data_IF_797093828179
#
_entry.id   IF_797093828179
#
_cell.length_a   1.000
_cell.length_b   1.000
_cell.length_c   1.000
_cell.angle_alpha   90.00
_cell.angle_beta   90.00
_cell.angle_gamma   90.00
#
_symmetry.space_group_name_H-M   'P 1'
#
loop_
_entity.id
_entity.type
_entity.pdbx_description
1 polymer ?
#
# COMPACT_ATOMS: atom_id res chain seq x y z
N UNK A 1 22.04 17.67 -11.94
CA UNK A 1 22.26 16.66 -11.15
C UNK A 1 20.66 16.10 -10.87
N UNK A 2 20.38 15.08 -10.92
CA UNK A 2 19.69 14.08 -10.30
C UNK A 2 19.66 14.10 -8.88
N UNK A 3 18.33 14.46 -7.42
CA UNK A 3 18.12 14.79 -6.33
C UNK A 3 17.73 13.33 -5.96
N UNK A 4 17.33 11.93 -7.16
CA UNK A 4 16.43 11.28 -6.53
C UNK A 4 17.14 10.23 -7.62
N UNK A 5 16.97 8.90 -6.60
CA UNK A 5 17.39 7.90 -7.34
C UNK A 5 16.01 6.75 -7.85
N UNK A 6 16.31 6.61 -8.95
CA UNK A 6 15.00 5.81 -9.57
C UNK A 6 14.41 4.79 -9.38
N UNK A 7 13.29 4.34 -9.22
CA UNK A 7 12.75 2.63 -8.57
C UNK A 7 11.64 2.25 -9.96
N UNK A 8 12.19 1.20 -10.38
CA UNK A 8 11.68 0.46 -11.62
C UNK A 8 10.85 -0.65 -11.01
N UNK A 9 10.04 -0.70 -11.76
CA UNK A 9 8.86 -2.12 -11.13
C UNK A 9 9.46 -3.25 -11.57
N UNK A 10 9.20 -4.00 -10.82
CA UNK A 10 10.23 -5.49 -10.85
C UNK A 10 9.13 -6.42 -11.56
N UNK A 11 8.32 -6.35 -11.65
CA UNK A 11 7.39 -7.26 -12.77
C UNK A 11 6.18 -6.67 -12.88
N UNK A 12 5.20 -6.60 -14.27
CA UNK A 12 4.42 -6.40 -15.50
C UNK A 12 3.23 -6.27 -13.93
N UNK A 13 2.58 -5.27 -13.74
CA UNK A 13 1.21 -4.96 -13.13
C UNK A 13 0.02 -4.49 -14.07
N UNK A 14 -1.24 -4.71 -14.03
CA UNK A 14 -2.65 -4.40 -14.66
C UNK A 14 -3.23 -3.85 -13.12
N UNK A 15 -2.85 -2.57 -13.18
CA UNK A 15 -4.47 -1.96 -12.01
C UNK A 15 -5.54 -1.58 -12.62
N UNK A 16 -6.67 -1.93 -12.24
CA UNK A 16 -7.61 -2.74 -12.71
C UNK A 16 -8.90 -1.35 -11.99
N UNK A 17 -8.37 -0.65 -10.72
CA UNK A 17 -9.64 -0.17 -10.06
C UNK A 17 -8.25 1.16 -9.60
N UNK A 18 -8.96 2.02 -9.41
CA UNK A 18 -8.43 3.54 -8.42
C UNK A 18 -8.12 3.19 -6.76
N UNK A 19 -8.24 1.91 -6.24
CA UNK A 19 -7.66 1.61 -4.90
C UNK A 19 -6.42 1.43 -5.07
N UNK A 20 -5.56 2.05 -3.67
CA UNK A 20 -3.90 1.51 -4.27
C UNK A 20 -3.28 0.53 -4.05
N UNK A 21 -2.50 -0.16 -5.10
CA UNK A 21 -2.09 -0.86 -5.06
C UNK A 21 -0.44 -0.67 -4.87
N UNK A 22 -0.02 -1.90 -4.29
CA UNK A 22 1.22 -2.11 -3.77
C UNK A 22 2.01 -2.72 -5.17
N UNK A 23 3.19 -2.04 -5.81
CA UNK A 23 4.20 -2.09 -7.05
C UNK A 23 5.90 -2.47 -6.74
N UNK A 24 5.87 -4.01 -6.57
CA UNK A 24 7.19 -4.02 -5.80
C UNK A 24 8.10 -3.69 -6.83
N UNK A 25 9.33 -3.00 -6.31
CA UNK A 25 10.69 -2.78 -6.93
C UNK A 25 11.38 -3.32 -7.34
N UNK A 26 12.58 -3.14 -8.37
CA UNK A 26 13.83 -3.97 -8.41
C UNK A 26 15.23 -3.38 -7.17
N UNK A 27 13.86 -2.59 -6.10
CA UNK A 27 15.60 -2.01 -5.18
C UNK A 27 15.33 -2.71 -3.77
N UNK A 28 16.09 -3.44 -3.03
CA UNK A 28 16.05 -3.80 -1.51
C UNK A 28 16.77 -2.81 -1.02
N UNK A 29 16.23 -2.55 0.44
CA UNK A 29 17.38 -1.80 0.88
C UNK A 29 18.23 -2.65 2.43
N UNK A 30 19.12 -2.44 2.84
CA UNK A 30 19.34 -0.85 3.48
C UNK A 30 19.65 0.08 2.21
N UNK A 31 19.39 1.15 1.89
CA UNK A 31 19.70 1.91 0.83
C UNK A 31 21.01 2.47 0.70
N UNK A 32 22.00 2.33 1.95
CA UNK A 32 23.30 2.72 1.93
C UNK A 32 24.02 1.54 3.05
N UNK A 33 25.11 0.95 2.51
CA UNK A 33 25.72 0.00 3.26
C UNK A 33 26.50 0.35 4.68
N UNK A 34 26.63 2.03 4.85
CA UNK A 34 28.03 2.27 5.86
C UNK A 34 27.06 3.73 6.29
N UNK A 35 25.38 4.01 5.92
CA UNK A 35 25.57 5.49 6.45
C UNK A 35 23.79 5.09 6.88
N UNK A 36 23.72 5.03 8.08
CA UNK A 36 22.09 5.20 8.34
C UNK A 36 21.22 6.25 7.68
N UNK A 37 20.83 6.07 6.69
CA UNK A 37 20.00 7.09 5.74
C UNK A 37 18.93 6.39 5.40
N UNK A 38 17.81 7.18 5.53
CA UNK A 38 16.37 7.43 5.30
C UNK A 38 15.87 7.65 3.98
N UNK A 39 15.03 7.51 3.56
CA UNK A 39 14.57 8.28 1.58
C UNK A 39 12.78 8.76 2.16
N UNK A 40 12.68 9.20 1.37
CA UNK A 40 11.22 9.72 0.50
C UNK A 40 11.57 9.42 -0.12
N UNK A 41 10.11 8.35 -0.58
CA UNK A 41 9.75 7.75 -1.76
C UNK A 41 8.42 8.70 -2.37
N UNK A 42 8.79 9.53 -3.59
CA UNK A 42 8.01 9.72 -4.32
C UNK A 42 7.59 9.43 -5.74
N UNK A 43 6.43 10.04 -6.42
CA UNK A 43 5.94 9.68 -7.66
C UNK A 43 7.36 10.42 -8.69
N UNK A 44 7.21 9.96 -10.09
CA UNK A 44 8.05 10.58 -10.91
C UNK A 44 6.90 11.57 -11.90
N UNK A 45 7.47 12.62 -12.52
CA UNK A 45 6.61 13.66 -12.86
C UNK A 45 6.12 12.68 -14.56
N UNK A 46 6.84 11.74 -14.84
CA UNK A 46 6.37 11.17 -16.28
C UNK A 46 5.50 10.44 -15.67
N UNK A 47 5.50 9.35 -14.35
CA UNK A 47 4.05 8.56 -13.52
C UNK A 47 3.58 9.34 -13.32
N UNK A 48 2.94 10.47 -12.95
CA UNK A 48 2.00 11.42 -12.91
C UNK A 48 1.07 12.08 -14.42
N UNK A 49 2.30 12.17 -15.16
CA UNK A 49 1.67 12.62 -16.80
C UNK A 49 1.11 11.18 -17.27
N UNK A 50 1.46 9.90 -16.77
CA UNK A 50 0.59 9.04 -17.55
C UNK A 50 -0.21 8.47 -16.64
N UNK A 51 -0.60 9.15 -15.84
CA UNK A 51 -1.81 8.90 -15.15
C UNK A 51 -1.75 7.88 -14.12
N UNK A 52 -0.23 7.53 -13.51
CA UNK A 52 -0.10 6.50 -12.16
C UNK A 52 0.20 7.54 -11.42
N UNK A 53 -0.55 7.83 -9.77
CA UNK A 53 -0.02 8.55 -8.94
C UNK A 53 0.22 7.80 -7.73
N UNK A 54 1.41 7.99 -7.62
CA UNK A 54 2.54 7.14 -6.29
C UNK A 54 2.14 8.02 -5.12
N UNK A 55 1.57 7.41 -4.17
CA UNK A 55 1.72 7.95 -2.55
C UNK A 55 2.95 7.66 -2.10
N UNK A 56 2.92 9.31 -1.63
CA UNK A 56 4.44 9.22 -0.81
C UNK A 56 5.00 8.11 0.48
N UNK A 57 6.10 7.95 0.42
CA UNK A 57 6.11 7.07 1.32
C UNK A 57 7.96 7.43 2.18
N UNK A 58 7.61 7.19 3.41
CA UNK A 58 9.17 6.97 4.60
C UNK A 58 9.62 5.52 4.41
N UNK A 59 11.12 5.15 3.73
CA UNK A 59 12.02 4.33 3.37
C UNK A 59 12.52 4.69 5.04
N UNK A 60 12.46 3.71 6.01
CA UNK A 60 13.29 3.97 6.81
C UNK A 60 15.21 3.62 6.99
N UNK A 61 16.16 4.03 7.35
CA UNK A 61 17.25 3.67 7.28
C UNK A 61 17.68 1.96 7.63
N UNK A 62 16.84 1.39 8.24
CA UNK A 62 17.13 0.31 8.82
C UNK A 62 16.34 -1.00 8.17
N UNK A 63 15.27 -0.68 6.81
CA UNK A 63 14.50 -1.61 6.23
C UNK A 63 15.80 -2.73 5.52
N UNK A 64 15.62 -3.54 5.41
CA UNK A 64 16.09 -4.57 4.89
C UNK A 64 15.24 -5.32 3.65
N UNK A 65 14.07 -5.23 3.35
CA UNK A 65 13.42 -5.66 2.62
C UNK A 65 13.41 -4.64 1.25
N UNK A 66 12.51 -5.87 0.25
CA UNK A 66 11.98 -5.41 -0.60
C UNK A 66 10.76 -3.63 -0.47
N UNK A 67 12.02 -2.57 -1.22
CA UNK A 67 10.55 -1.70 -1.47
C UNK A 67 9.72 -1.55 -2.58
N UNK A 68 8.40 -1.21 -2.58
CA UNK A 68 7.59 -1.29 -2.77
C UNK A 68 6.96 -0.08 -3.30
N UNK A 69 6.26 0.47 -3.96
CA UNK A 69 5.45 1.58 -4.75
C UNK A 69 4.74 1.44 -4.53
N UNK A 70 3.28 2.51 -3.07
CA UNK A 70 2.14 2.22 -3.73
C UNK A 70 1.60 3.55 -4.42
N UNK A 71 0.89 2.98 -4.97
CA UNK A 71 0.43 3.67 -6.44
C UNK A 71 -0.97 3.23 -6.81
N UNK A 72 -1.67 4.23 -7.25
CA UNK A 72 -2.87 4.20 -8.09
C UNK A 72 -3.01 4.44 -9.89
N UNK A 73 -3.87 4.07 -10.57
CA UNK A 73 -4.32 4.81 -11.65
C UNK A 73 -5.16 5.93 -11.42
N UNK A 74 -5.35 7.12 -12.05
CA UNK A 74 -6.09 8.08 -12.26
C UNK A 74 -7.41 7.16 -13.31
N UNK A 75 -6.79 6.82 -13.88
CA UNK A 75 -8.20 6.48 -14.91
C UNK A 75 -7.79 4.96 -15.51
N UNK A 76 -7.90 3.55 -14.63
CA UNK A 76 -8.19 2.22 -15.06
C UNK A 76 -8.79 2.39 -16.07
N UNK A 77 -8.14 0.92 -16.52
CA UNK A 77 -6.93 0.26 -16.68
C UNK A 77 -5.51 0.63 -16.31
N UNK A 78 -4.62 0.55 -16.15
CA UNK A 78 -3.54 0.88 -16.35
C UNK A 78 -2.26 0.23 -16.11
N UNK A 79 -1.60 -0.58 -16.82
CA UNK A 79 -0.61 -1.27 -17.32
C UNK A 79 0.60 -0.73 -16.88
N UNK A 80 1.58 -0.85 -15.66
CA UNK A 80 2.86 -1.11 -15.52
C UNK A 80 3.43 -1.71 -16.13
N UNK A 81 4.81 -1.73 -17.00
CA UNK A 81 5.25 -2.69 -17.56
C UNK A 81 6.80 -3.15 -16.53
N UNK A 82 7.47 -4.45 -16.55
CA UNK A 82 8.55 -4.67 -15.97
C UNK A 82 9.55 -3.57 -15.98
N UNK A 83 10.57 -3.23 -15.48
CA UNK A 83 11.61 -2.38 -15.93
C UNK A 83 11.07 -0.88 -15.57
N UNK A 84 9.65 -0.54 -15.83
CA UNK A 84 9.17 0.67 -16.03
C UNK A 84 9.97 1.84 -14.78
N UNK A 85 10.25 2.29 -14.86
CA UNK A 85 10.84 3.82 -13.69
C UNK A 85 9.43 4.22 -13.73
N UNK A 86 9.31 4.16 -11.97
CA UNK A 86 7.85 4.98 -11.64
C UNK A 86 7.88 5.43 -10.59
N UNK A 87 8.84 5.17 -10.04
CA UNK A 87 9.37 6.67 -8.75
C UNK A 87 10.36 7.19 -8.07
N UNK A 88 10.64 7.59 -7.22
CA UNK A 88 12.27 8.04 -6.94
C UNK A 88 12.23 7.97 -5.59
N UNK A 89 13.39 7.64 -5.09
CA UNK A 89 13.99 7.99 -3.62
C UNK A 89 14.79 9.53 -3.39
N UNK A 90 14.20 10.27 -2.76
CA UNK A 90 15.27 11.11 -2.00
C UNK A 90 15.95 10.85 -1.17
N UNK A 91 17.11 10.77 -0.80
CA UNK A 91 17.65 10.00 0.30
C UNK A 91 17.63 11.57 1.50
N UNK A 92 17.18 11.08 2.77
CA UNK A 92 17.63 12.51 3.86
C UNK A 92 17.59 11.63 4.64
N UNK A 93 18.94 12.32 5.68
CA UNK A 93 19.38 12.62 6.78
C UNK A 93 18.55 12.43 7.89
N UNK A 94 18.90 11.34 8.59
CA UNK A 94 18.28 11.23 9.86
C UNK A 94 18.56 12.37 10.96
N UNK A 95 17.46 12.67 11.54
CA UNK A 95 17.26 14.17 12.35
C UNK A 95 18.09 13.31 13.72
N UNK A 96 19.02 14.61 14.27
CA UNK A 96 19.40 13.61 15.49
C UNK A 96 18.90 12.98 16.46
N UNK A 97 17.37 13.41 16.97
CA UNK A 97 16.75 13.79 17.66
C UNK A 97 15.48 11.55 17.46
N UNK A 98 15.83 11.44 16.46
CA UNK A 98 15.33 10.31 16.61
C UNK A 98 15.82 8.96 17.26
N UNK A 99 15.44 8.19 17.84
CA UNK A 99 15.93 7.15 18.87
C UNK A 99 16.48 6.06 17.79
N UNK A 100 17.75 5.96 18.48
CA UNK A 100 18.61 4.52 17.56
C UNK A 100 17.69 3.34 17.13
N UNK A 101 18.02 2.67 16.22
CA UNK A 101 16.96 1.91 16.09
C UNK A 101 17.42 1.05 16.28
N UNK A 102 16.22 -0.28 17.23
CA UNK A 102 16.62 -1.08 18.47
C UNK A 102 17.08 -2.40 17.70
N UNK A 103 18.08 -3.12 17.94
CA UNK A 103 18.60 -4.12 16.95
C UNK A 103 17.54 -5.14 17.01
N UNK A 104 16.50 -5.25 16.21
CA UNK A 104 15.34 -6.17 16.63
C UNK A 104 15.34 -6.23 14.82
N UNK A 105 15.04 -7.30 14.47
CA UNK A 105 14.89 -8.38 13.76
C UNK A 105 13.43 -7.70 12.56
N UNK A 106 13.90 -6.35 12.10
CA UNK A 106 12.34 -5.55 11.67
C UNK A 106 12.41 -6.59 9.85
N UNK A 107 13.89 -6.86 9.46
CA UNK A 107 13.87 -7.43 8.08
C UNK A 107 13.44 -7.00 7.07
N UNK A 108 12.15 -7.34 6.37
CA UNK A 108 11.36 -7.34 5.22
C UNK A 108 9.49 -6.52 6.16
N UNK A 109 9.56 -6.38 7.46
CA UNK A 109 8.14 -6.15 8.10
C UNK A 109 8.09 -4.42 7.73
N UNK A 110 8.05 -3.89 6.53
CA UNK A 110 7.58 -2.79 6.36
C UNK A 110 6.15 -2.25 6.43
N UNK A 111 6.06 -1.02 6.16
CA UNK A 111 4.40 -0.77 6.27
C UNK A 111 3.46 -0.59 7.09
N UNK A 112 4.17 -0.19 8.52
CA UNK A 112 3.70 -0.08 9.68
C UNK A 112 3.26 -0.91 10.60
N UNK A 113 4.58 -2.59 10.13
CA UNK A 113 4.63 -3.37 10.93
C UNK A 113 4.25 -3.30 12.55
N UNK A 114 5.16 -2.41 13.08
CA UNK A 114 5.64 -2.12 14.01
C UNK A 114 4.14 -1.01 15.52
N UNK A 115 3.28 -0.81 14.45
CA UNK A 115 2.05 -0.20 15.23
C UNK A 115 0.73 -1.41 14.72
N UNK A 116 -0.47 -0.76 15.51
CA UNK A 116 -1.53 -0.80 15.29
C UNK A 116 -1.71 -0.66 13.75
N UNK A 117 -2.17 -1.72 12.57
CA UNK A 117 -3.04 -1.75 11.51
C UNK A 117 -4.03 -0.58 11.37
N UNK A 118 -3.75 0.97 10.90
CA UNK A 118 -4.44 1.86 10.32
C UNK A 118 -5.91 1.55 9.84
N UNK A 119 -6.35 0.68 9.39
CA UNK A 119 -6.95 0.01 8.40
C UNK A 119 -7.12 -1.39 8.64
N UNK A 120 -7.68 -1.97 9.03
CA UNK A 120 -8.15 -3.63 8.96
C UNK A 120 -9.08 -4.17 7.77
N UNK A 121 -9.74 -3.45 7.49
CA UNK A 121 -10.67 -3.30 5.92
C UNK A 121 -11.61 -2.12 5.12
N UNK A 122 -11.45 -2.44 4.12
CA UNK A 122 -11.79 -1.00 3.37
C UNK A 122 -12.90 -1.51 2.67
N UNK A 123 -14.19 -1.71 2.40
CA UNK A 123 -14.97 -2.16 1.80
C UNK A 123 -15.91 -1.25 1.00
N UNK A 124 -16.15 -0.77 0.04
CA UNK A 124 -17.08 -0.46 -0.65
C UNK A 124 -18.02 -1.02 -0.96
N UNK A 125 -18.95 -0.25 0.02
CA UNK A 125 -20.55 -1.19 -0.08
C UNK A 125 -21.72 -0.83 -1.44
N UNK A 126 -21.02 -0.75 -2.33
CA UNK A 126 -21.78 -0.44 -3.69
C UNK A 126 -22.56 -2.08 -4.43
N UNK A 127 -21.73 -3.34 -3.66
CA UNK A 127 -22.27 -4.51 -3.53
C UNK A 127 -22.15 -4.96 -2.45
N UNK A 128 -23.28 -4.64 -1.30
CA UNK A 128 -23.69 -5.22 0.19
C UNK A 128 -23.99 -6.81 -0.05
N UNK A 129 -22.46 -7.30 0.41
CA UNK A 129 -22.87 -8.76 0.84
C UNK A 129 -24.26 -9.07 1.54
N UNK A 130 -25.48 -9.57 0.80
CA UNK A 130 -26.31 -10.20 1.35
C UNK A 130 -26.76 -11.20 1.75
N UNK A 131 -27.15 -11.71 2.37
CA UNK A 131 -27.47 -12.99 2.98
C UNK A 131 -29.05 -12.97 2.91
N UNK A 132 -29.92 -13.58 1.76
CA UNK A 132 -31.17 -14.02 2.28
C UNK A 132 -31.50 -15.41 2.82
N UNK A 133 -32.15 -15.40 4.17
CA UNK A 133 -32.49 -15.98 4.86
C UNK A 133 -33.85 -15.79 4.97
N UNK A 134 -34.31 -17.31 4.90
CA UNK A 134 -36.09 -17.92 4.71
C UNK A 134 -36.34 -18.42 5.83
N UNK A 135 -37.08 -17.72 6.72
CA UNK A 135 -37.65 -18.03 8.09
C UNK A 135 -38.99 -19.03 8.33
N UNK A 136 -38.82 -20.13 8.51
CA UNK A 136 -40.35 -20.83 9.08
C UNK A 136 -40.69 -20.68 10.37
N UNK A 137 -41.92 -19.73 10.86
CA UNK A 137 -42.35 -20.48 12.12
C UNK A 137 -43.85 -21.02 11.24
N UNK A 138 -44.22 -22.07 12.15
CA UNK A 138 -45.55 -22.63 11.71
C UNK A 138 -45.89 -22.88 9.78
N UNK A 139 -47.37 -21.80 9.93
CA UNK A 139 -47.63 -21.96 8.33
C UNK A 139 -47.02 -20.77 7.80
N UNK A 140 -46.24 -20.00 9.00
CA UNK A 140 -45.90 -18.59 8.01
C UNK A 140 -44.31 -18.55 6.95
N UNK A 141 -44.10 -18.20 6.37
CA UNK A 141 -42.49 -18.25 5.88
C UNK A 141 -42.26 -16.77 6.17
N UNK A 142 -41.54 -16.11 6.13
CA UNK A 142 -40.65 -14.86 5.95
C UNK A 142 -39.49 -14.88 5.63
N UNK A 143 -38.88 -13.95 4.12
CA UNK A 143 -38.10 -14.02 3.70
C UNK A 143 -37.55 -12.20 4.87
N UNK A 144 -35.55 -12.87 4.91
CA UNK A 144 -35.13 -11.11 5.27
C UNK A 144 -33.98 -11.36 4.68
N UNK A 145 -33.79 -9.88 3.59
CA UNK A 145 -32.07 -9.58 3.68
C UNK A 145 -31.64 -8.88 4.44
N UNK A 146 -30.53 -10.40 5.20
CA UNK A 146 -29.35 -9.51 5.46
C UNK A 146 -27.94 -9.67 5.71
N UNK A 147 -27.23 -8.77 6.24
CA UNK A 147 -25.91 -8.50 5.87
C UNK A 147 -25.20 -8.80 6.35
N UNK A 148 -24.01 -9.78 5.43
CA UNK A 148 -23.37 -11.15 5.85
C UNK A 148 -22.05 -10.34 7.29
N UNK A 149 -22.17 -10.95 7.84
CA UNK A 149 -21.03 -10.04 8.96
C UNK A 149 -19.51 -10.48 7.99
N UNK A 150 -18.24 -9.72 7.92
CA UNK A 150 -17.70 -9.87 7.17
C UNK A 150 -16.28 -10.06 8.16
N UNK A 151 -16.27 -10.30 10.10
CA UNK A 151 -15.64 -10.40 10.66
C UNK A 151 -14.91 -8.85 11.04
N UNK A 152 -15.29 -7.80 10.78
CA UNK A 152 -14.85 -6.34 10.92
C UNK A 152 -15.24 -5.71 12.33
N UNK A 153 -14.03 -5.65 13.35
CA UNK A 153 -14.54 -5.57 14.37
C UNK A 153 -14.77 -3.63 14.72
N UNK A 154 -14.61 -2.84 14.01
CA UNK A 154 -14.90 -1.59 13.45
C UNK A 154 -15.73 -1.01 12.34
N UNK A 155 -16.99 -1.56 12.55
CA UNK A 155 -17.78 -0.64 11.31
C UNK A 155 -18.26 1.10 11.46
N UNK A 156 -17.47 1.81 10.42
CA UNK A 156 -18.12 2.81 9.95
C UNK A 156 -18.86 3.28 9.31
N UNK A 157 -20.33 4.17 9.46
CA UNK A 157 -20.98 4.00 8.13
C UNK A 157 -21.24 5.42 8.15
N UNK A 158 -20.57 6.24 7.07
CA UNK A 158 -20.47 7.30 6.93
C UNK A 158 -22.35 7.57 5.59
#
# INVERSE_FOLDING_TARGET
GSLGLDLAAAVTVTVTSTAPQKIPTTTFGPLHPQKVVGALLIGRSSSDLHGLCVLPGVIDADYCGQICVIAYPMQPPLIVQKGTRIAQLVLISRHPATPAPVDSDRYDQGFGSTGNYVVNLVQQLTCRPQLTVIARQHAQTQRFNMLCDTGADVTILS
#
